data_IF_722490924173
#
_entry.id   IF_722490924173
#
_cell.length_a   1.000
_cell.length_b   1.000
_cell.length_c   1.000
_cell.angle_alpha   90.00
_cell.angle_beta   90.00
_cell.angle_gamma   90.00
#
_symmetry.space_group_name_H-M   'P 1'
#
loop_
_entity.id
_entity.type
_entity.pdbx_description
1 polymer ?
#
# COMPACT_ATOMS: atom_id res chain seq x y z
N UNK A 1 -3.33 12.94 -8.77
CA UNK A 1 -2.27 14.45 -7.93
C UNK A 1 -4.12 14.70 -7.11
N UNK A 2 -3.78 15.02 -6.01
CA UNK A 2 -4.82 15.67 -5.03
C UNK A 2 -4.74 16.86 -4.96
N UNK A 3 -4.29 17.69 -5.12
CA UNK A 3 -3.99 19.35 -5.32
C UNK A 3 -5.64 19.82 -4.89
N UNK A 4 -5.58 20.24 -3.43
CA UNK A 4 -6.86 20.82 -2.97
C UNK A 4 -6.58 22.14 -2.66
N UNK A 5 -6.21 23.31 -3.84
CA UNK A 5 -6.41 24.25 -3.80
C UNK A 5 -6.86 24.85 -5.36
N UNK A 6 -7.63 26.11 -5.28
CA UNK A 6 -8.03 26.62 -6.69
C UNK A 6 -9.96 27.53 -5.78
N UNK A 7 -9.94 28.09 -7.21
CA UNK A 7 -11.23 28.35 -6.93
C UNK A 7 -12.54 27.94 -7.92
N UNK A 8 -13.81 27.94 -7.44
CA UNK A 8 -14.59 26.51 -8.42
C UNK A 8 -16.04 28.13 -8.38
N UNK A 9 -15.98 28.68 -9.07
CA UNK A 9 -17.10 29.54 -9.44
C UNK A 9 -18.20 29.49 -9.89
N UNK A 10 -19.47 30.24 -10.26
CA UNK A 10 -20.70 29.91 -10.66
C UNK A 10 -21.35 28.45 -10.54
N UNK A 11 -20.91 27.45 -9.56
CA UNK A 11 -21.64 26.64 -9.07
C UNK A 11 -23.24 27.07 -9.10
N UNK A 12 -24.23 26.95 -9.98
CA UNK A 12 -25.49 27.32 -9.96
C UNK A 12 -26.64 25.98 -9.06
N UNK A 13 -26.87 26.71 -8.11
CA UNK A 13 -27.89 25.66 -7.21
C UNK A 13 -29.28 25.99 -6.99
N UNK A 14 -29.99 25.82 -7.12
CA UNK A 14 -31.44 26.11 -7.53
C UNK A 14 -31.69 27.59 -7.99
N UNK A 15 -32.21 28.75 -7.47
CA UNK A 15 -32.67 29.82 -8.23
C UNK A 15 -31.30 31.01 -8.10
N UNK A 16 -29.89 30.02 -7.01
CA UNK A 16 -28.61 31.20 -6.75
C UNK A 16 -27.85 30.12 -7.30
N UNK A 17 -26.49 30.85 -6.93
CA UNK A 17 -24.95 30.80 -7.26
C UNK A 17 -24.09 30.46 -6.10
N UNK A 18 -23.34 29.53 -6.27
CA UNK A 18 -22.00 29.70 -5.17
C UNK A 18 -20.39 29.74 -6.03
N UNK A 19 -20.19 30.30 -5.02
CA UNK A 19 -18.37 30.09 -5.21
C UNK A 19 -17.56 29.16 -4.20
N UNK A 20 -16.38 29.05 -4.43
CA UNK A 20 -15.73 28.09 -3.35
C UNK A 20 -14.25 28.04 -3.72
N UNK A 21 -13.70 28.73 -2.85
CA UNK A 21 -11.92 29.13 -2.78
C UNK A 21 -11.60 28.12 -1.65
N UNK A 22 -10.51 27.61 -2.18
CA UNK A 22 -9.64 26.10 -1.01
C UNK A 22 -8.01 27.10 -1.16
N UNK A 23 -8.00 27.34 -0.03
CA UNK A 23 -6.46 28.24 0.01
C UNK A 23 -5.65 27.58 1.18
N UNK A 24 -4.54 28.05 1.40
CA UNK A 24 -3.43 27.46 1.91
C UNK A 24 -3.10 26.03 1.92
N UNK A 25 -1.74 25.59 2.93
CA UNK A 25 -0.84 24.54 3.18
C UNK A 25 -2.04 22.93 3.62
N UNK A 26 -1.81 22.06 3.16
CA UNK A 26 -2.34 21.33 3.74
C UNK A 26 -2.65 21.09 5.40
N UNK A 27 -1.82 21.86 5.80
CA UNK A 27 -1.78 21.66 7.41
C UNK A 27 -2.72 22.74 8.12
N UNK A 28 -3.09 23.58 7.01
CA UNK A 28 -4.12 24.20 7.43
C UNK A 28 -5.06 24.86 6.11
N UNK A 29 -5.79 24.25 5.59
CA UNK A 29 -6.47 24.80 4.53
C UNK A 29 -7.62 25.65 5.20
N UNK A 30 -8.23 26.60 4.34
CA UNK A 30 -9.27 27.97 4.41
C UNK A 30 -9.62 26.97 2.93
N UNK A 31 -11.25 27.01 3.47
CA UNK A 31 -12.16 26.88 2.59
C UNK A 31 -13.45 27.26 2.61
N UNK A 32 -13.42 28.82 1.69
CA UNK A 32 -14.35 29.85 1.51
C UNK A 32 -15.26 29.53 0.72
N UNK A 33 -16.94 29.08 1.25
CA UNK A 33 -17.84 29.17 0.68
C UNK A 33 -18.87 30.74 0.32
N UNK A 34 -18.93 31.22 -0.54
CA UNK A 34 -19.64 32.53 -0.93
C UNK A 34 -20.99 32.31 -1.72
N UNK A 35 -22.08 32.29 -0.93
CA UNK A 35 -23.26 31.94 -1.98
C UNK A 35 -24.33 33.24 -2.19
N UNK A 36 -25.12 33.05 -3.11
CA UNK A 36 -25.69 34.78 -3.83
C UNK A 36 -27.17 33.73 -3.81
N UNK A 37 -27.92 34.36 -3.57
CA UNK A 37 -29.63 34.01 -3.69
C UNK A 37 -30.68 35.66 -3.85
N UNK A 38 -30.87 36.22 -5.15
CA UNK A 38 -31.52 37.24 -5.40
C UNK A 38 -30.10 38.61 -5.18
N UNK A 39 -30.48 39.57 -4.17
CA UNK A 39 -29.87 40.14 -3.54
C UNK A 39 -29.03 40.27 -2.38
N UNK A 40 -29.14 38.70 -2.07
CA UNK A 40 -28.67 37.87 -1.13
C UNK A 40 -27.40 37.28 -0.90
N UNK A 41 -26.32 37.86 0.02
CA UNK A 41 -25.04 36.96 -0.13
C UNK A 41 -24.73 36.59 1.29
N UNK A 42 -24.19 35.02 1.31
CA UNK A 42 -24.14 34.47 2.33
C UNK A 42 -22.74 33.78 2.43
N UNK A 43 -21.65 33.90 3.56
CA UNK A 43 -20.28 33.30 3.12
C UNK A 43 -20.15 32.21 4.56
N UNK A 44 -19.72 31.24 4.62
CA UNK A 44 -18.97 30.12 4.95
C UNK A 44 -17.15 29.95 4.95
N UNK A 45 -17.21 30.14 6.07
CA UNK A 45 -15.55 29.41 6.16
C UNK A 45 -15.19 28.31 7.01
N UNK A 46 -14.29 27.44 6.49
CA UNK A 46 -14.13 26.56 6.83
C UNK A 46 -12.36 26.45 6.87
N UNK A 47 -12.17 26.43 8.20
CA UNK A 47 -10.52 25.70 8.49
C UNK A 47 -10.71 24.56 8.67
N UNK A 48 -9.82 23.64 8.18
CA UNK A 48 -9.31 22.13 8.12
C UNK A 48 -8.30 21.24 7.82
N UNK A 49 -7.56 20.63 8.41
CA UNK A 49 -6.28 19.91 8.00
C UNK A 49 -6.69 19.13 7.76
N UNK A 50 -5.63 18.21 6.66
CA UNK A 50 -5.30 17.17 6.13
C UNK A 50 -4.27 16.74 6.33
N UNK A 51 -4.20 15.12 6.96
CA UNK A 51 -3.10 14.65 7.35
C UNK A 51 -2.32 13.68 6.29
N UNK A 52 -1.49 13.12 6.40
CA UNK A 52 -1.26 11.92 5.41
C UNK A 52 -1.81 10.58 5.43
N UNK A 53 -1.76 9.96 4.40
CA UNK A 53 -2.57 8.37 4.57
C UNK A 53 -1.26 7.78 5.76
N UNK A 54 -2.11 7.19 6.34
CA UNK A 54 -1.77 6.39 7.75
C UNK A 54 -1.17 5.06 6.90
N UNK A 55 -0.04 4.99 7.05
CA UNK A 55 0.29 3.32 6.90
C UNK A 55 0.31 2.75 8.27
N UNK A 56 -0.68 1.29 8.50
CA UNK A 56 -0.10 0.64 9.06
C UNK A 56 0.93 0.02 9.62
N UNK A 57 1.62 -0.46 10.97
CA UNK A 57 3.13 -0.91 11.08
C UNK A 57 3.55 -2.02 10.37
N UNK A 58 4.59 -2.19 10.35
CA UNK A 58 5.15 -3.43 9.25
C UNK A 58 5.33 -4.47 9.91
N UNK A 59 5.58 -5.62 10.09
CA UNK A 59 5.53 -6.59 10.46
C UNK A 59 6.69 -7.83 10.27
N UNK A 60 7.00 -7.59 8.88
CA UNK A 60 8.10 -8.31 8.31
C UNK A 60 8.12 -7.75 6.78
N UNK A 61 9.04 -8.51 6.01
CA UNK A 61 9.24 -7.98 4.73
C UNK A 61 7.90 -8.87 3.85
N UNK A 62 7.25 -10.30 4.05
CA UNK A 62 6.44 -10.27 3.68
C UNK A 62 5.82 -10.64 5.23
N UNK A 63 4.65 -10.09 5.12
CA UNK A 63 3.59 -10.46 6.56
C UNK A 63 2.09 -11.12 6.00
N UNK A 64 1.65 -12.46 6.39
CA UNK A 64 0.52 -12.87 6.28
C UNK A 64 -0.46 -13.52 7.44
N UNK A 65 -1.47 -12.97 7.30
CA UNK A 65 -2.49 -12.82 8.33
C UNK A 65 -3.85 -13.89 7.59
N UNK A 66 -4.08 -15.14 8.36
CA UNK A 66 -5.30 -15.94 7.90
C UNK A 66 -5.49 -17.08 8.72
N UNK A 67 -6.31 -17.31 8.57
CA UNK A 67 -6.87 -18.91 9.30
C UNK A 67 -6.68 -19.90 8.92
N UNK A 68 -5.95 -20.16 7.17
CA UNK A 68 -5.53 -21.04 6.60
C UNK A 68 -4.49 -20.86 5.84
N UNK A 69 -3.10 -21.68 5.99
CA UNK A 69 -1.80 -21.32 5.39
C UNK A 69 -1.46 -22.28 4.33
N UNK A 70 -1.58 -21.84 3.07
CA UNK A 70 -0.31 -23.11 1.77
C UNK A 70 0.77 -21.98 1.10
N UNK A 71 1.99 -22.55 1.31
CA UNK A 71 2.68 -21.75 1.28
C UNK A 71 3.67 -23.34 0.38
N UNK A 72 3.48 -22.96 -1.24
CA UNK A 72 4.76 -23.35 -1.79
C UNK A 72 6.00 -22.47 -2.68
N UNK A 73 6.97 -22.16 -1.81
CA UNK A 73 8.05 -21.62 -2.24
C UNK A 73 9.22 -22.84 -3.50
N UNK A 74 8.78 -22.00 -4.61
CA UNK A 74 9.96 -22.47 -5.37
C UNK A 74 10.87 -21.88 -6.40
N UNK A 75 12.34 -22.08 -6.94
CA UNK A 75 13.15 -21.65 -7.31
C UNK A 75 13.79 -21.11 -6.78
N UNK A 76 14.58 -19.32 -6.98
CA UNK A 76 15.48 -18.86 -6.08
C UNK A 76 14.79 -17.47 -5.31
N UNK A 77 13.60 -17.53 -4.89
CA UNK A 77 13.30 -16.86 -4.30
C UNK A 77 13.98 -16.10 -3.22
N UNK A 78 13.99 -15.17 -2.81
CA UNK A 78 14.66 -14.25 -1.42
C UNK A 78 13.39 -13.65 -0.62
N UNK A 79 13.67 -13.60 0.10
CA UNK A 79 12.36 -12.54 1.11
C UNK A 79 13.73 -12.43 2.29
N UNK A 80 14.11 -10.48 2.52
CA UNK A 80 14.87 -10.47 3.43
C UNK A 80 14.32 -9.65 4.24
N UNK A 81 14.10 -9.26 5.63
CA UNK A 81 14.00 -8.63 6.28
C UNK A 81 14.82 -7.40 7.07
N UNK A 82 15.97 -7.58 6.46
CA UNK A 82 16.98 -6.63 6.84
C UNK A 82 16.52 -5.40 5.96
N UNK A 83 16.80 -4.27 7.03
CA UNK A 83 16.62 -2.96 6.03
C UNK A 83 17.59 -2.83 4.97
N UNK A 84 17.16 -2.51 3.71
CA UNK A 84 17.10 -2.10 2.65
C UNK A 84 16.79 -1.12 1.96
N UNK A 85 17.84 0.24 1.44
CA UNK A 85 17.44 1.13 0.49
C UNK A 85 16.88 0.74 -0.85
N UNK A 86 16.23 1.62 -1.53
CA UNK A 86 15.89 1.16 -2.83
C UNK A 86 16.78 0.92 -4.14
N UNK A 87 18.16 1.18 -3.66
CA UNK A 87 18.85 1.12 -4.40
C UNK A 87 20.19 -0.17 -4.09
N UNK A 88 19.18 -1.02 -3.10
CA UNK A 88 19.84 -2.22 -2.65
C UNK A 88 21.31 -2.23 -1.37
N UNK A 89 21.58 -0.92 -1.16
CA UNK A 89 22.18 -0.36 0.00
C UNK A 89 21.55 -0.72 1.25
N UNK A 90 22.01 -1.30 2.22
CA UNK A 90 22.26 -1.28 4.04
C UNK A 90 21.38 -0.10 4.31
N UNK A 91 19.84 -0.32 4.66
CA UNK A 91 19.00 0.76 5.24
C UNK A 91 19.82 0.95 7.16
N UNK A 92 19.38 1.53 7.66
CA UNK A 92 19.24 2.26 8.82
C UNK A 92 18.57 1.89 10.07
N UNK A 93 17.17 1.67 9.46
CA UNK A 93 16.32 0.94 10.47
C UNK A 93 16.22 -0.50 10.96
N UNK A 94 16.75 -0.80 12.47
CA UNK A 94 16.69 -2.78 12.63
C UNK A 94 15.67 -3.59 11.79
N UNK A 95 16.22 -4.55 11.29
CA UNK A 95 16.21 -5.55 11.17
C UNK A 95 14.53 -6.66 11.44
N UNK A 96 13.25 -6.84 10.46
CA UNK A 96 12.16 -7.09 10.91
C UNK A 96 12.43 -8.72 10.58
N UNK A 97 11.30 -9.55 10.65
CA UNK A 97 11.41 -11.09 10.28
C UNK A 97 11.36 -10.61 8.77
N UNK A 98 11.84 -11.86 8.31
CA UNK A 98 11.98 -12.01 6.73
C UNK A 98 10.19 -12.66 6.58
N UNK A 99 9.63 -13.57 6.90
CA UNK A 99 8.53 -13.69 7.05
C UNK A 99 7.65 -13.41 8.36
N UNK A 100 6.57 -12.80 8.71
CA UNK A 100 5.98 -12.85 9.85
C UNK A 100 4.60 -13.36 9.50
N UNK A 101 3.69 -13.78 10.62
CA UNK A 101 2.91 -14.43 10.78
C UNK A 101 1.89 -14.82 11.81
N UNK A 102 0.85 -15.00 11.89
CA UNK A 102 -0.01 -14.92 13.24
C UNK A 102 0.05 -15.60 14.15
N UNK A 103 0.49 -16.86 13.99
CA UNK A 103 0.34 -17.98 15.03
C UNK A 103 2.05 -18.67 15.02
N UNK A 104 2.11 -19.61 15.89
CA UNK A 104 3.42 -20.02 16.09
C UNK A 104 3.23 -21.50 15.59
N UNK A 105 1.74 -22.18 14.93
CA UNK A 105 1.62 -23.04 14.09
C UNK A 105 1.79 -22.99 12.88
N UNK A 106 1.71 -21.16 12.34
CA UNK A 106 1.67 -21.37 11.18
C UNK A 106 3.48 -21.09 10.62
N UNK A 107 3.69 -20.68 11.79
CA UNK A 107 5.34 -20.08 11.28
C UNK A 107 6.59 -21.79 11.44
N UNK A 108 5.64 -22.35 12.33
CA UNK A 108 6.36 -24.04 12.73
C UNK A 108 6.32 -24.62 10.97
N UNK A 109 4.87 -24.75 10.24
CA UNK A 109 4.00 -25.10 9.12
C UNK A 109 5.31 -24.46 7.81
N UNK A 110 5.59 -23.19 7.82
CA UNK A 110 6.27 -22.37 6.80
C UNK A 110 7.56 -23.08 6.74
N UNK A 111 8.32 -23.43 7.75
CA UNK A 111 9.60 -23.53 8.39
C UNK A 111 9.65 -24.99 7.87
N UNK A 112 8.70 -25.88 8.36
CA UNK A 112 9.25 -27.41 8.11
C UNK A 112 8.27 -27.36 6.05
N UNK A 113 7.99 -26.69 5.58
CA UNK A 113 7.34 -26.72 3.76
C UNK A 113 8.39 -26.23 3.20
N UNK A 114 9.79 -25.67 3.81
CA UNK A 114 10.59 -24.97 2.89
C UNK A 114 11.58 -26.01 2.69
N UNK A 115 11.88 -25.54 1.38
CA UNK A 115 13.25 -26.72 0.69
C UNK A 115 14.55 -25.76 1.84
N UNK A 116 15.92 -26.92 1.26
CA UNK A 116 16.90 -26.00 2.05
C UNK A 116 17.42 -25.22 1.66
N UNK A 117 17.58 -24.77 0.21
CA UNK A 117 17.81 -23.86 -0.37
C UNK A 117 17.19 -22.32 -0.18
N UNK A 118 15.36 -22.86 -0.05
CA UNK A 118 14.79 -21.36 -0.13
C UNK A 118 14.61 -20.95 1.41
N UNK A 119 15.48 -21.76 2.68
CA UNK A 119 15.57 -21.61 3.69
C UNK A 119 16.38 -20.60 4.13
N UNK A 120 17.67 -20.82 3.58
CA UNK A 120 18.78 -19.62 3.42
C UNK A 120 18.81 -18.57 2.53
N UNK A 121 17.35 -18.35 1.95
CA UNK A 121 17.24 -16.93 1.28
C UNK A 121 16.17 -16.24 1.93
N UNK A 122 16.00 -16.91 3.04
CA UNK A 122 14.49 -16.15 3.85
C UNK A 122 15.55 -15.92 5.04
N UNK A 123 15.83 -14.35 5.06
CA UNK A 123 16.73 -13.78 5.85
C UNK A 123 16.18 -12.92 6.78
N UNK A 124 16.57 -12.04 7.88
CA UNK A 124 15.83 -11.08 8.68
C UNK A 124 16.22 -11.42 10.22
N UNK A 125 15.27 -10.82 11.08
CA UNK A 125 15.03 -11.08 12.48
C UNK A 125 14.79 -12.43 12.54
N UNK A 126 15.46 -12.94 13.85
CA UNK A 126 14.79 -13.98 14.70
C UNK A 126 15.50 -15.53 13.62
N UNK A 127 16.54 -15.52 13.16
CA UNK A 127 17.40 -16.54 12.69
C UNK A 127 16.94 -17.02 11.30
N UNK A 128 17.81 -18.73 10.84
CA UNK A 128 17.87 -18.74 9.82
C UNK A 128 17.19 -20.26 9.61
N UNK A 129 15.76 -19.99 8.87
CA UNK A 129 15.30 -19.42 8.30
C UNK A 129 14.59 -18.20 8.96
N UNK A 130 14.06 -16.97 8.46
CA UNK A 130 13.47 -16.19 9.19
C UNK A 130 12.53 -15.55 9.31
N UNK A 131 12.03 -16.84 9.86
CA UNK A 131 9.93 -17.09 10.44
C UNK A 131 9.78 -17.00 11.71
N UNK A 132 8.90 -15.82 11.90
CA UNK A 132 8.56 -15.48 13.25
C UNK A 132 7.08 -15.15 13.27
N UNK A 133 6.53 -15.60 14.26
CA UNK A 133 5.18 -15.21 14.54
C UNK A 133 5.03 -13.47 15.24
N UNK A 134 4.31 -12.88 14.91
CA UNK A 134 3.84 -11.69 15.54
C UNK A 134 2.58 -11.02 16.08
N UNK A 135 2.45 -10.83 17.11
CA UNK A 135 1.55 -10.19 17.39
C UNK A 135 1.00 -8.92 17.05
N UNK A 136 -0.04 -9.16 16.13
CA UNK A 136 -0.87 -7.93 14.95
C UNK A 136 -2.58 -8.08 15.40
N UNK A 137 -2.75 -6.79 16.13
CA UNK A 137 -3.91 -6.04 16.64
C UNK A 137 -4.99 -5.52 15.49
N UNK A 138 -3.73 -5.14 14.17
CA UNK A 138 -4.21 -4.10 12.85
C UNK A 138 -5.85 -5.24 12.07
N UNK A 139 -6.89 -4.10 12.49
CA UNK A 139 -8.14 -4.18 11.78
C UNK A 139 -7.47 -3.99 10.14
N UNK A 140 -7.02 -5.38 9.42
CA UNK A 140 -6.99 -4.69 8.21
C UNK A 140 -7.81 -4.63 7.16
N UNK A 141 -9.18 -5.01 7.69
CA UNK A 141 -10.42 -4.69 6.77
C UNK A 141 -10.52 -2.95 7.18
N UNK A 142 -10.94 -2.88 8.00
CA UNK A 142 -10.41 -1.28 8.36
C UNK A 142 -9.67 0.02 7.77
N UNK A 143 -8.16 -0.33 7.73
CA UNK A 143 -7.34 -0.10 7.48
C UNK A 143 -6.91 -0.19 5.47
N UNK A 144 -7.77 -1.56 5.31
CA UNK A 144 -7.44 -1.60 3.66
C UNK A 144 -8.82 -0.42 3.12
N UNK A 145 -9.77 -0.29 3.69
CA UNK A 145 -11.22 0.29 3.30
C UNK A 145 -10.74 2.39 3.46
N UNK A 146 -10.18 2.45 4.25
CA UNK A 146 -9.22 3.83 4.49
C UNK A 146 -8.79 4.22 3.40
N UNK A 147 -7.79 3.17 3.08
CA UNK A 147 -7.05 3.55 1.74
C UNK A 147 -7.22 3.49 1.13
N UNK A 148 -8.39 2.54 0.60
CA UNK A 148 -9.17 2.58 -0.53
C UNK A 148 -9.76 3.70 -0.83
N UNK A 149 -10.32 4.16 0.23
CA UNK A 149 -10.92 5.59 0.09
C UNK A 149 -10.29 6.51 -0.29
N UNK A 150 -8.96 6.68 0.36
CA UNK A 150 -7.65 7.64 -0.07
C UNK A 150 -6.86 7.40 -1.84
N UNK A 151 -7.50 6.25 -2.43
CA UNK A 151 -6.75 6.15 -3.82
C UNK A 151 -6.71 7.22 -4.41
N UNK A 152 -5.36 7.30 -5.37
CA UNK A 152 -5.11 8.02 -6.84
C UNK A 152 -5.87 7.49 -7.71
N UNK A 153 -6.17 6.01 -8.34
CA UNK A 153 -6.25 5.45 -8.90
C UNK A 153 -6.85 4.11 -8.99
N UNK A 154 -7.75 3.60 -9.60
CA UNK A 154 -8.67 2.61 -9.49
C UNK A 154 -7.74 1.56 -10.84
N UNK A 155 -7.54 0.12 -10.58
CA UNK A 155 -7.23 -0.56 -11.87
C UNK A 155 -8.22 -1.60 -11.77
N UNK A 156 -8.90 -2.07 -12.84
CA UNK A 156 -9.92 -3.59 -12.78
C UNK A 156 -9.04 -4.18 -12.75
N UNK A 157 -9.75 -5.89 -13.05
CA UNK A 157 -9.12 -6.83 -13.77
C UNK A 157 -8.08 -7.47 -14.80
N UNK A 158 -7.37 -7.54 -14.99
CA UNK A 158 -6.32 -8.23 -16.24
C UNK A 158 -4.78 -8.19 -15.91
N UNK A 159 -4.37 -7.68 -16.91
CA UNK A 159 -2.82 -8.00 -17.40
C UNK A 159 -2.40 -6.40 -17.37
N UNK A 160 -1.44 -5.91 -16.39
CA UNK A 160 -0.75 -4.45 -17.30
C UNK A 160 0.87 -5.00 -17.18
N UNK A 161 1.36 -4.64 -17.95
CA UNK A 161 2.62 -4.53 -18.87
C UNK A 161 3.63 -3.25 -19.00
N UNK A 162 4.71 -3.74 -20.03
CA UNK A 162 5.99 -2.07 -20.21
C UNK A 162 4.93 -1.06 -20.17
N UNK A 163 5.59 -0.30 -19.56
CA UNK A 163 4.70 1.05 -19.59
C UNK A 163 4.16 1.31 -18.62
N UNK A 164 3.64 0.38 -17.65
CA UNK A 164 2.44 1.22 -16.98
C UNK A 164 3.29 1.18 -15.55
N UNK A 165 3.38 2.72 -15.46
CA UNK A 165 3.58 3.12 -13.84
C UNK A 165 2.53 3.39 -13.08
N UNK A 166 2.68 2.71 -12.05
CA UNK A 166 1.94 2.92 -10.93
C UNK A 166 2.27 3.62 -9.56
N UNK A 167 2.50 5.18 -9.64
CA UNK A 167 3.78 6.15 -9.09
C UNK A 167 5.00 6.05 -9.52
N UNK A 168 5.77 7.10 -8.86
CA UNK A 168 7.27 6.87 -9.19
C UNK A 168 7.45 7.75 -7.50
N UNK A 169 9.25 6.96 -7.10
CA UNK A 169 9.65 7.18 -5.86
C UNK A 169 9.40 8.48 -5.30
N UNK A 170 9.82 9.61 -6.41
CA UNK A 170 9.25 11.16 -6.04
C UNK A 170 7.64 11.63 -6.56
N UNK A 171 6.80 10.64 -6.40
CA UNK A 171 5.76 10.61 -6.20
C UNK A 171 4.73 9.32 -6.24
N UNK A 172 4.45 8.83 -5.04
CA UNK A 172 4.11 8.05 -4.91
C UNK A 172 2.46 8.07 -4.90
N UNK A 173 1.44 7.26 -5.16
CA UNK A 173 0.49 7.10 -5.20
C UNK A 173 -0.14 5.68 -4.51
N UNK A 174 -1.71 6.08 -4.04
CA UNK A 174 -2.63 4.81 -3.56
C UNK A 174 -3.11 4.28 -5.32
N UNK A 175 -2.90 2.98 -5.23
CA UNK A 175 -2.84 2.36 -6.57
C UNK A 175 -4.86 0.98 -5.85
N UNK A 176 -5.96 1.33 -6.30
CA UNK A 176 -6.70 0.30 -5.62
C UNK A 176 -6.55 -1.03 -6.95
N UNK A 177 -6.60 -2.15 -6.90
CA UNK A 177 -7.06 -2.74 -7.79
C UNK A 177 -8.04 -3.95 -8.07
N UNK A 178 -9.21 -3.69 -7.94
CA UNK A 178 -10.29 -4.20 -7.84
C UNK A 178 -10.74 -5.64 -8.89
N UNK A 179 -10.47 -6.84 -8.63
CA UNK A 179 -10.53 -8.50 -8.56
C UNK A 179 -8.65 -8.62 -8.90
N UNK A 180 -8.84 -9.57 -9.96
CA UNK A 180 -7.63 -10.28 -10.18
C UNK A 180 -6.59 -9.62 -11.23
N UNK A 181 -5.41 -9.56 -10.59
CA UNK A 181 -4.31 -8.70 -11.46
C UNK A 181 -2.69 -9.07 -11.86
N UNK A 182 -2.59 -9.41 -12.88
CA UNK A 182 -1.24 -9.76 -13.55
C UNK A 182 -0.35 -8.56 -13.91
N UNK A 183 0.52 -7.95 -13.14
CA UNK A 183 1.59 -7.47 -13.41
C UNK A 183 2.87 -7.75 -14.50
N UNK A 184 3.43 -7.20 -15.14
CA UNK A 184 3.86 -8.38 -16.53
C UNK A 184 5.29 -7.51 -16.86
N UNK A 185 6.12 -7.67 -17.55
CA UNK A 185 6.90 -7.11 -18.04
C UNK A 185 8.15 -6.08 -17.14
N UNK A 186 7.63 -4.84 -17.68
CA UNK A 186 8.80 -3.83 -16.88
C UNK A 186 7.81 -2.84 -16.40
N UNK A 187 6.58 -2.98 -15.52
CA UNK A 187 5.72 -2.43 -15.13
C UNK A 187 6.45 -2.09 -13.84
N UNK A 188 6.11 -0.93 -13.19
CA UNK A 188 6.53 -0.27 -12.01
C UNK A 188 5.84 0.47 -11.21
N UNK A 189 6.17 0.68 -9.94
CA UNK A 189 5.32 1.90 -9.33
C UNK A 189 6.16 2.11 -7.09
N UNK A 190 5.20 3.02 -6.63
CA UNK A 190 5.70 3.28 -5.88
C UNK A 190 4.04 3.69 -4.90
N UNK A 191 4.14 3.72 -4.02
CA UNK A 191 3.39 4.08 -2.88
C UNK A 191 2.89 3.29 -1.82
N UNK A 192 1.27 2.99 -2.19
CA UNK A 192 0.68 1.66 -1.64
C UNK A 192 -0.27 1.25 -2.81
N UNK A 193 -0.25 -0.15 -2.27
CA UNK A 193 -1.10 -0.97 -3.59
C UNK A 193 -1.70 -1.85 -3.36
N UNK A 194 -3.16 -1.45 -3.42
CA UNK A 194 -4.25 -2.17 -2.67
C UNK A 194 -5.18 -3.66 -3.17
N UNK A 195 -4.81 -4.73 -3.36
CA UNK A 195 -5.04 -5.48 -4.58
C UNK A 195 -6.37 -6.18 -3.59
N UNK A 196 -7.19 -6.38 -4.36
CA UNK A 196 -9.21 -7.10 -3.64
C UNK A 196 -9.23 -8.47 -4.39
N UNK A 197 -8.08 -9.14 -4.51
CA UNK A 197 -8.10 -10.13 -5.64
C UNK A 197 -6.36 -10.97 -5.51
N UNK A 198 -6.69 -12.04 -6.87
CA UNK A 198 -5.15 -13.01 -6.28
C UNK A 198 -3.97 -11.91 -7.40
N UNK A 199 -2.97 -11.77 -7.25
CA UNK A 199 -2.10 -11.10 -7.69
C UNK A 199 -0.62 -12.29 -8.56
N UNK A 200 -0.81 -11.67 -9.82
CA UNK A 200 0.50 -12.23 -10.32
C UNK A 200 1.34 -11.54 -10.78
N UNK A 201 2.65 -11.39 -10.42
CA UNK A 201 3.72 -10.68 -10.72
C UNK A 201 4.84 -11.17 -11.79
N UNK A 202 5.33 -11.01 -12.99
CA UNK A 202 6.40 -11.29 -13.62
C UNK A 202 6.97 -10.42 -14.35
N UNK A 203 8.30 -10.94 -15.07
CA UNK A 203 9.48 -10.36 -15.38
C UNK A 203 10.38 -9.69 -14.54
N UNK A 204 10.41 -8.07 -15.01
CA UNK A 204 11.16 -7.25 -13.89
C UNK A 204 10.29 -5.69 -13.79
N UNK A 205 8.70 -6.65 -12.59
CA UNK A 205 7.79 -5.65 -12.05
C UNK A 205 8.71 -5.36 -11.07
N UNK A 206 8.62 -3.85 -10.94
CA UNK A 206 9.45 -3.47 -9.35
C UNK A 206 9.03 -2.56 -9.04
N UNK A 207 8.51 -2.64 -6.97
CA UNK A 207 7.37 -2.13 -6.74
C UNK A 207 8.06 -1.64 -5.50
N UNK A 208 8.02 -0.05 -4.95
CA UNK A 208 8.57 0.75 -4.19
C UNK A 208 7.43 0.87 -2.99
N UNK A 209 7.33 0.66 -2.12
CA UNK A 209 6.05 1.23 -0.75
C UNK A 209 5.68 -0.41 -0.25
N UNK A 210 4.49 -0.41 0.54
CA UNK A 210 3.31 -0.87 0.77
C UNK A 210 2.95 -1.86 -0.44
N UNK A 211 2.58 -3.17 -0.25
CA UNK A 211 2.16 -4.11 -1.07
C UNK A 211 0.72 -4.49 -0.20
N UNK A 212 -0.30 -4.83 -0.07
CA UNK A 212 -1.59 -5.07 0.77
C UNK A 212 -2.62 -5.92 -0.44
N UNK A 213 -2.64 -6.96 -0.14
CA UNK A 213 -3.35 -8.44 -0.86
C UNK A 213 -4.30 -8.50 0.12
N UNK A 214 -6.21 -8.27 -0.56
CA UNK A 214 -6.72 -8.96 0.87
C UNK A 214 -8.02 -9.39 0.35
N UNK A 215 -9.16 -9.31 0.72
CA UNK A 215 -10.82 -9.66 0.28
C UNK A 215 -11.10 -10.94 -0.44
N UNK A 216 -9.94 -11.52 -0.34
CA UNK A 216 -10.47 -13.27 -1.26
C UNK A 216 -10.62 -14.25 0.26
N UNK A 217 -11.27 -15.21 0.23
CA UNK A 217 -11.25 -16.31 0.98
C UNK A 217 -10.21 -17.07 0.15
N UNK A 218 -9.41 -17.10 -0.40
CA UNK A 218 -8.42 -17.87 -1.05
C UNK A 218 -7.36 -16.62 -2.11
N UNK A 219 -6.43 -16.19 -1.59
CA UNK A 219 -5.37 -15.07 -2.10
C UNK A 219 -4.20 -16.62 -2.61
N UNK A 220 -3.49 -16.57 -4.09
CA UNK A 220 -3.35 -16.59 -4.95
C UNK A 220 -2.14 -15.49 -5.20
N UNK A 221 -0.80 -15.78 -4.38
CA UNK A 221 0.17 -14.69 -4.91
C UNK A 221 0.82 -15.21 -5.81
N UNK A 222 1.80 -14.57 -6.70
CA UNK A 222 2.70 -15.56 -8.03
C UNK A 222 3.65 -14.82 -7.97
N UNK A 223 5.05 -15.01 -8.01
CA UNK A 223 6.15 -13.96 -8.15
C UNK A 223 6.94 -14.80 -9.81
N UNK A 224 7.03 -14.32 -10.58
CA UNK A 224 7.54 -14.78 -11.77
C UNK A 224 8.71 -14.04 -12.29
N UNK A 225 9.87 -13.91 -11.86
CA UNK A 225 10.88 -13.27 -13.44
C UNK A 225 11.77 -12.49 -11.88
N UNK A 226 12.84 -11.70 -12.15
CA UNK A 226 13.57 -11.09 -11.43
C UNK A 226 13.53 -9.62 -10.87
N UNK A 227 12.27 -9.57 -11.04
CA UNK A 227 11.38 -7.98 -10.43
C UNK A 227 11.85 -8.49 -9.00
N UNK A 228 11.43 -7.38 -8.32
CA UNK A 228 11.28 -7.37 -6.65
C UNK A 228 10.17 -5.86 -6.42
N UNK A 229 9.68 -6.63 -4.81
CA UNK A 229 8.91 -5.40 -4.19
C UNK A 229 10.47 -5.14 -2.75
N UNK A 230 10.65 -3.56 -3.20
CA UNK A 230 11.26 -3.25 -1.38
C UNK A 230 10.39 -2.38 -0.67
N UNK A 231 10.03 -2.87 0.36
CA UNK A 231 9.12 -2.06 1.31
C UNK A 231 8.58 -3.51 2.20
N UNK A 232 7.17 -3.32 2.31
CA UNK A 232 6.40 -4.33 3.08
C UNK A 232 5.10 -5.06 1.89
N UNK A 233 5.37 -6.49 1.97
CA UNK A 233 3.70 -6.86 1.42
C UNK A 233 3.26 -7.58 2.22
N UNK A 234 1.59 -7.11 2.44
CA UNK A 234 0.88 -7.83 3.11
C UNK A 234 -0.25 -8.58 2.50
N UNK A 235 -0.69 -10.13 3.48
CA UNK A 235 -1.21 -10.45 2.60
C UNK A 235 -2.42 -11.18 3.67
N UNK A 236 -3.67 -11.08 3.08
CA UNK A 236 -4.88 -10.56 4.14
C UNK A 236 -6.00 -11.37 3.98
N UNK A 237 -6.09 -13.02 4.26
CA UNK A 237 -7.50 -13.78 4.02
C UNK A 237 -7.81 -14.94 4.78
N UNK A 238 -8.72 -15.58 4.62
CA UNK A 238 -9.24 -16.76 5.01
C UNK A 238 -8.27 -18.10 4.74
N UNK A 239 -7.74 -17.89 3.70
CA UNK A 239 -6.60 -18.80 2.67
C UNK A 239 -5.95 -18.36 1.81
N UNK A 240 -4.22 -18.30 2.26
CA UNK A 240 -3.28 -17.99 1.58
C UNK A 240 -2.65 -19.31 0.89
N UNK A 241 -2.85 -19.01 -0.33
CA UNK A 241 -1.62 -19.75 -1.30
C UNK A 241 -0.50 -19.16 -2.19
N UNK A 242 0.19 -18.91 -1.26
CA UNK A 242 1.81 -18.34 -1.49
C UNK A 242 2.08 -19.19 -2.45
N UNK A 243 2.71 -19.05 -4.29
CA UNK A 243 3.34 -19.16 -4.93
C UNK A 243 4.49 -18.11 -5.12
N UNK A 244 5.87 -19.07 -5.29
CA UNK A 244 7.28 -18.12 -6.05
C UNK A 244 7.62 -19.00 -6.88
N UNK A 245 7.67 -19.42 -8.22
CA UNK A 245 8.30 -19.81 -8.62
C UNK A 245 9.17 -18.37 -9.75
N UNK A 246 10.66 -18.61 -9.93
CA UNK A 246 10.99 -17.40 -10.28
C UNK A 246 12.81 -17.37 -9.09
N UNK A 247 12.89 -15.89 -9.37
CA UNK A 247 14.60 -15.29 -9.13
C UNK A 247 13.86 -13.76 -8.39
N UNK A 248 12.91 -13.76 -7.63
CA UNK A 248 11.76 -12.83 -7.23
C UNK A 248 12.33 -11.97 -5.90
N UNK A 249 12.33 -10.90 -5.59
CA UNK A 249 12.86 -10.55 -4.04
C UNK A 249 11.88 -9.88 -3.61
N UNK A 250 11.46 -9.86 -2.12
CA UNK A 250 10.73 -9.03 -0.84
C UNK A 250 11.45 -8.63 -0.09
N UNK A 251 12.04 -7.44 0.15
CA UNK A 251 12.87 -7.02 0.48
C UNK A 251 12.57 -5.62 1.67
N UNK A 252 12.41 -5.90 2.68
CA UNK A 252 12.40 -4.60 3.92
C UNK A 252 13.03 -3.71 3.21
N UNK A 253 12.22 -2.56 3.26
CA UNK A 253 12.16 -1.28 3.25
C UNK A 253 11.97 0.21 3.55
N UNK A 254 12.95 0.09 5.06
CA UNK A 254 12.07 1.39 5.95
C UNK A 254 12.06 2.84 4.79
N UNK A 255 12.77 2.96 3.96
CA UNK A 255 12.79 4.32 3.21
C UNK A 255 12.00 4.40 2.21
N UNK A 256 11.17 2.79 1.81
CA UNK A 256 10.24 2.97 0.68
C UNK A 256 8.67 3.31 1.46
N UNK A 257 8.69 2.60 2.29
CA UNK A 257 7.63 2.71 3.28
C UNK A 257 7.64 4.37 3.78
N UNK A 258 9.00 5.11 4.33
CA UNK A 258 8.50 6.23 4.96
C UNK A 258 8.49 7.27 3.88
N UNK A 259 8.99 6.96 2.53
CA UNK A 259 8.59 7.96 1.37
C UNK A 259 7.04 7.65 0.90
N UNK A 260 6.42 6.89 1.20
CA UNK A 260 5.36 6.41 0.88
C UNK A 260 4.37 7.41 2.20
N UNK A 261 4.86 7.17 3.39
CA UNK A 261 3.76 7.75 4.73
C UNK A 261 4.01 9.32 4.37
N UNK A 262 4.71 10.11 4.37
CA UNK A 262 5.26 11.34 4.06
C UNK A 262 4.71 11.90 2.86
N UNK A 263 4.97 11.28 1.26
CA UNK A 263 4.27 11.63 0.30
C UNK A 263 3.22 11.62 0.02
N UNK A 264 2.18 10.61 0.36
CA UNK A 264 0.95 9.84 0.06
C UNK A 264 -0.25 11.41 1.14
N UNK A 265 -0.87 11.37 -0.02
CA UNK A 265 -2.42 12.25 0.62
C UNK A 265 -3.14 11.52 1.38
N UNK A 266 -4.10 11.92 2.38
CA UNK A 266 -5.45 11.43 2.56
C UNK A 266 -6.61 12.15 1.89
N UNK A 267 -7.34 11.00 1.43
CA UNK A 267 -8.50 12.25 1.39
C UNK A 267 -9.12 12.51 2.41
N UNK A 268 -8.93 12.12 3.62
CA UNK A 268 -9.95 12.81 4.49
C UNK A 268 -9.58 14.45 5.42
N UNK A 269 -10.15 15.10 5.74
CA UNK A 269 -10.21 15.93 6.41
C UNK A 269 -10.91 16.10 7.83
N UNK A 270 -9.99 16.61 8.81
CA UNK A 270 -10.57 17.53 10.15
C UNK A 270 -10.75 18.93 10.29
N UNK A 271 -12.19 19.22 10.25
CA UNK A 271 -12.16 20.35 10.47
C UNK A 271 -12.02 21.48 11.72
N UNK A 272 -10.90 21.79 11.99
CA UNK A 272 -10.65 22.79 12.79
C UNK A 272 -11.53 23.75 13.45
N UNK A 273 -12.12 24.75 12.58
CA UNK A 273 -13.16 25.62 13.11
C UNK A 273 -13.99 26.30 11.84
N UNK A 274 -15.24 26.15 11.40
CA UNK A 274 -15.93 27.12 11.06
C UNK A 274 -16.79 28.15 11.47
N UNK A 275 -16.78 29.46 10.33
CA UNK A 275 -18.05 30.46 10.92
C UNK A 275 -18.90 30.48 9.50
N UNK A 276 -19.84 31.18 9.97
CA UNK A 276 -20.91 32.02 8.93
C UNK A 276 -21.34 33.46 9.31
#
# INVERSE_FOLDING_TARGET
NKTLSGTFSDIGLMDGAYEVSITGPDSQMTITSTSHFGNTNHQVIVTAVREPAVLPSVHGALYISTDTLNVKLQGNLEIDGNDRNIDDSPGSEPAVPGIAVDDPGDSAYVINTLKPKIANNIEGLGGDPSVNTVVDNTDWDEVTQNLIFSQDTSLGSGTYAAGTVLGTFANPIITYVEGDVHFSSTATGSGIMIINGNVTMSGQFTYYGMLIVYGKSSIETTFVGNGGIYGSTVIVGSNVDFKSTGTTGIYYSSQAISNAQVNLKSSRFEILSWWE
#
